data_IF_768144811856
#
_entry.id   IF_768144811856
#
_cell.length_a   1.000
_cell.length_b   1.000
_cell.length_c   1.000
_cell.angle_alpha   90.00
_cell.angle_beta   90.00
_cell.angle_gamma   90.00
#
_symmetry.space_group_name_H-M   'P 1'
#
loop_
_entity.id
_entity.type
_entity.pdbx_description
1 polymer ?
#
# COMPACT_ATOMS: atom_id res chain seq x y z
N UNK A 1 14.24 -2.59 19.13
CA UNK A 1 13.56 -2.33 17.88
C UNK A 1 12.15 -2.72 17.59
N UNK A 2 11.36 -1.91 17.13
CA UNK A 2 9.80 -2.55 17.13
C UNK A 2 9.21 -3.80 16.64
N UNK A 3 8.63 -4.62 17.12
CA UNK A 3 8.21 -5.86 16.33
C UNK A 3 6.91 -5.46 15.51
N UNK A 4 6.35 -4.22 15.97
CA UNK A 4 5.34 -4.18 15.18
C UNK A 4 5.39 -3.03 13.96
N UNK A 5 6.24 -2.50 13.70
CA UNK A 5 7.17 -2.07 12.86
C UNK A 5 7.76 -2.81 11.63
N UNK A 6 8.44 -4.07 12.00
CA UNK A 6 8.79 -4.95 11.58
C UNK A 6 7.28 -5.82 10.55
N UNK A 7 6.36 -6.10 11.04
CA UNK A 7 5.30 -7.11 11.08
C UNK A 7 4.67 -6.18 9.70
N UNK A 8 4.68 -4.55 10.15
CA UNK A 8 4.09 -3.79 9.17
C UNK A 8 4.91 -3.84 7.68
N UNK A 9 6.21 -3.63 8.04
CA UNK A 9 6.96 -3.45 6.89
C UNK A 9 7.19 -5.16 5.60
N UNK A 10 6.51 -6.10 6.00
CA UNK A 10 6.48 -7.96 5.97
C UNK A 10 5.27 -7.43 5.43
N UNK A 11 4.36 -6.63 6.04
CA UNK A 11 2.85 -6.68 5.73
C UNK A 11 2.22 -5.88 4.45
N UNK A 12 3.57 -4.18 4.03
CA UNK A 12 3.51 -3.75 3.15
C UNK A 12 3.91 -4.41 1.45
N UNK A 13 4.87 -5.53 2.04
CA UNK A 13 5.88 -6.48 0.83
C UNK A 13 4.73 -7.38 0.59
N UNK A 14 3.69 -7.90 1.54
CA UNK A 14 2.50 -8.95 1.36
C UNK A 14 2.02 -8.12 0.05
N UNK A 15 1.25 -7.18 0.56
CA UNK A 15 0.07 -6.22 0.02
C UNK A 15 0.76 -5.61 -1.20
N UNK A 16 1.80 -5.35 -1.93
CA UNK A 16 2.27 -5.23 -3.06
C UNK A 16 2.78 -6.21 -3.74
N UNK A 17 3.22 -7.53 -3.36
CA UNK A 17 2.67 -8.56 -4.57
C UNK A 17 1.36 -8.93 -4.68
N UNK A 18 0.47 -9.33 -3.86
CA UNK A 18 -0.53 -9.25 -3.83
C UNK A 18 -1.75 -8.08 -4.80
N UNK A 19 -1.53 -7.01 -4.48
CA UNK A 19 -1.65 -6.14 -5.57
C UNK A 19 -1.06 -6.35 -7.01
N UNK A 20 0.04 -6.44 -7.02
CA UNK A 20 1.02 -7.32 -8.28
C UNK A 20 0.03 -7.93 -9.20
N UNK A 21 -0.39 -9.35 -8.87
CA UNK A 21 -0.59 -10.16 -9.02
C UNK A 21 -2.17 -10.48 -9.23
N UNK A 22 -2.94 -9.51 -8.30
CA UNK A 22 -4.14 -9.19 -8.79
C UNK A 22 -4.40 -8.31 -10.16
N UNK A 23 -3.47 -7.89 -10.60
CA UNK A 23 -3.38 -7.07 -11.75
C UNK A 23 -4.12 -8.51 -12.77
N UNK A 24 -3.77 -9.31 -12.75
CA UNK A 24 -3.82 -10.23 -14.19
C UNK A 24 -5.73 -10.61 -13.60
N UNK A 25 -6.42 -11.11 -12.88
CA UNK A 25 -7.49 -11.43 -13.13
C UNK A 25 -8.25 -10.51 -13.95
N UNK A 26 -8.28 -8.87 -13.53
CA UNK A 26 -9.24 -8.04 -14.47
C UNK A 26 -8.28 -7.74 -15.31
N UNK A 27 -7.13 -7.59 -15.65
CA UNK A 27 -6.63 -6.86 -17.03
C UNK A 27 -6.87 -8.14 -17.98
N UNK A 28 -6.47 -9.33 -17.72
CA UNK A 28 -7.12 -10.29 -18.57
C UNK A 28 -8.41 -10.33 -19.31
N UNK A 29 -9.13 -9.97 -18.89
CA UNK A 29 -10.89 -9.49 -19.38
C UNK A 29 -10.50 -8.45 -20.79
N UNK A 30 -11.96 -9.19 -21.87
CA UNK A 30 -11.58 -8.75 -22.64
C UNK A 30 -12.26 -7.19 -22.48
N UNK A 31 -13.44 -7.11 -21.60
CA UNK A 31 -13.52 -5.36 -21.37
C UNK A 31 -12.41 -4.47 -20.78
N UNK A 32 -11.50 -5.17 -20.14
CA UNK A 32 -10.23 -4.26 -20.03
C UNK A 32 -9.69 -4.23 -21.21
N UNK A 33 -9.23 -5.03 -22.44
CA UNK A 33 -8.61 -5.47 -23.15
C UNK A 33 -9.37 -4.29 -24.45
N UNK A 34 -10.31 -4.20 -24.22
CA UNK A 34 -11.18 -3.27 -25.24
C UNK A 34 -11.13 -1.83 -25.02
N UNK A 35 -10.47 -1.25 -23.84
CA UNK A 35 -10.56 0.16 -23.10
C UNK A 35 -9.51 0.83 -24.66
N UNK A 36 -9.94 2.08 -24.38
CA UNK A 36 -9.32 3.23 -25.35
C UNK A 36 -8.17 3.09 -24.66
N UNK A 37 -6.88 3.55 -25.98
CA UNK A 37 -5.31 3.59 -25.32
C UNK A 37 -5.35 4.29 -23.93
N UNK A 38 -5.85 5.02 -24.32
CA UNK A 38 -5.50 6.38 -23.00
C UNK A 38 -6.16 5.83 -21.17
N UNK A 39 -7.45 4.80 -21.45
CA UNK A 39 -7.68 4.57 -20.29
C UNK A 39 -6.99 3.34 -19.93
N UNK A 40 -6.56 2.48 -20.69
CA UNK A 40 -5.94 0.95 -20.70
C UNK A 40 -4.48 1.43 -20.14
N UNK A 41 -3.97 2.72 -20.72
CA UNK A 41 -2.87 2.92 -20.31
C UNK A 41 -2.50 3.23 -18.85
N UNK A 42 -3.64 4.34 -18.44
CA UNK A 42 -3.51 4.54 -17.39
C UNK A 42 -3.17 3.72 -16.03
N UNK A 43 -4.86 2.87 -16.92
CA UNK A 43 -5.04 1.85 -15.91
C UNK A 43 -4.29 0.61 -15.11
N UNK A 44 -3.28 0.99 -16.60
CA UNK A 44 -2.14 -0.39 -16.18
C UNK A 44 -0.92 0.04 -15.65
N UNK A 45 -0.80 1.29 -16.35
CA UNK A 45 0.43 2.04 -15.55
C UNK A 45 0.29 2.27 -14.34
N UNK A 46 -0.86 2.95 -13.75
CA UNK A 46 -1.00 3.38 -12.62
C UNK A 46 -1.49 2.08 -11.26
N UNK A 47 -1.56 0.84 -12.14
CA UNK A 47 -1.67 -0.05 -11.34
C UNK A 47 -0.25 -0.58 -10.45
N UNK A 48 0.31 -1.22 -11.55
CA UNK A 48 1.85 -1.14 -11.28
C UNK A 48 2.78 -0.29 -10.62
N UNK A 49 2.66 0.78 -10.75
CA UNK A 49 3.07 2.18 -10.10
C UNK A 49 2.87 2.07 -8.87
N UNK A 50 1.20 1.58 -8.57
CA UNK A 50 0.80 1.74 -7.11
C UNK A 50 1.72 0.60 -6.45
N UNK A 51 1.68 -0.79 -6.81
CA UNK A 51 2.16 -1.71 -6.78
C UNK A 51 3.70 -1.35 -5.92
N UNK A 52 4.84 -0.59 -7.30
CA UNK A 52 6.03 -0.10 -6.64
C UNK A 52 6.34 0.69 -5.36
N UNK A 53 4.67 1.34 -5.37
CA UNK A 53 4.99 2.48 -3.79
C UNK A 53 4.20 1.49 -2.58
N UNK A 54 3.66 0.51 -3.02
CA UNK A 54 3.97 -0.51 -2.14
C UNK A 54 5.10 -1.36 -1.43
N UNK A 55 5.84 -1.21 -2.17
CA UNK A 55 7.50 -1.94 -1.50
C UNK A 55 8.24 -1.00 -1.68
N UNK A 56 8.08 0.04 -1.70
CA UNK A 56 8.52 1.48 -1.27
C UNK A 56 8.42 1.72 0.43
N UNK A 57 6.99 1.00 0.55
CA UNK A 57 6.96 0.81 1.85
C UNK A 57 7.69 -0.33 2.61
N UNK A 58 7.51 -1.31 1.48
CA UNK A 58 7.96 -2.83 2.47
C UNK A 58 8.88 -3.15 1.58
N UNK A 59 10.04 -3.69 2.58
CA UNK A 59 11.20 -4.21 1.65
C UNK A 59 11.75 -4.74 0.19
N UNK A 60 13.12 -4.29 -0.03
CA UNK A 60 14.09 -4.92 -1.38
C UNK A 60 13.66 -3.93 -2.85
N UNK A 61 14.19 -2.43 -2.56
CA UNK A 61 15.22 -2.77 -3.47
C UNK A 61 15.27 -0.91 -3.40
N UNK A 62 14.31 -0.26 -2.98
CA UNK A 62 14.52 1.09 -2.67
C UNK A 62 13.95 0.90 -0.92
N UNK A 63 14.83 1.43 0.07
CA UNK A 63 14.63 1.55 1.59
C UNK A 63 13.64 2.34 1.80
N UNK A 64 12.75 2.57 2.85
CA UNK A 64 13.45 2.42 4.26
C UNK A 64 12.10 2.81 5.84
N UNK A 65 10.86 3.19 5.16
CA UNK A 65 10.17 3.90 6.27
C UNK A 65 9.96 3.18 7.22
N UNK A 66 9.10 2.07 7.08
CA UNK A 66 8.83 1.11 8.42
C UNK A 66 9.81 0.52 8.93
N UNK A 67 10.94 0.25 8.15
CA UNK A 67 12.10 -0.90 8.43
C UNK A 67 13.39 0.10 9.18
N UNK A 68 13.09 1.25 9.10
CA UNK A 68 14.29 2.41 9.03
C UNK A 68 13.97 2.58 11.30
N UNK A 69 12.03 3.37 11.17
CA UNK A 69 11.36 3.22 12.04
C UNK A 69 11.66 1.92 13.02
N UNK A 70 11.35 0.64 12.57
CA UNK A 70 12.13 -0.36 13.05
C UNK A 70 13.36 -0.55 13.92
N UNK A 71 14.49 -0.07 13.62
CA UNK A 71 15.57 0.50 13.88
C UNK A 71 15.85 1.11 14.78
N UNK A 72 15.23 2.44 14.23
CA UNK A 72 15.13 3.85 14.98
C UNK A 72 13.79 4.29 15.47
N UNK A 73 13.11 3.75 16.47
CA UNK A 73 11.47 4.17 16.28
C UNK A 73 11.98 5.71 16.78
N UNK A 74 12.28 6.30 17.47
CA UNK A 74 12.49 7.69 17.62
C UNK A 74 12.08 8.54 16.46
N UNK A 75 13.17 8.26 15.33
CA UNK A 75 11.95 8.86 14.09
C UNK A 75 11.19 8.97 13.97
N UNK A 76 9.57 8.84 14.70
CA UNK A 76 8.61 9.18 14.61
C UNK A 76 8.05 10.05 15.78
N UNK A 77 9.15 10.42 16.64
CA UNK A 77 8.83 11.95 16.99
C UNK A 77 9.11 12.99 16.36
N UNK A 78 9.78 12.81 15.07
CA UNK A 78 9.54 13.93 13.98
C UNK A 78 8.49 13.74 13.17
N UNK A 79 7.46 15.38 13.67
CA UNK A 79 5.89 15.30 13.12
C UNK A 79 6.33 15.41 11.09
N UNK A 80 7.65 15.23 10.48
CA UNK A 80 7.32 15.34 9.01
C UNK A 80 7.15 13.35 9.16
N UNK A 81 8.02 12.46 9.60
CA UNK A 81 7.85 11.48 9.44
C UNK A 81 6.64 10.72 9.88
N UNK A 82 5.72 11.47 10.98
CA UNK A 82 4.56 10.95 11.70
C UNK A 82 3.16 11.39 10.70
N UNK A 83 3.65 12.21 10.06
CA UNK A 83 2.74 12.88 8.51
C UNK A 83 2.87 12.09 7.45
N UNK A 84 4.34 11.66 7.43
CA UNK A 84 4.25 10.75 5.94
C UNK A 84 3.53 9.21 6.60
N UNK A 85 3.77 8.55 8.34
CA UNK A 85 2.76 7.42 8.26
C UNK A 85 1.54 7.90 8.36
N UNK A 86 0.89 9.00 8.54
CA UNK A 86 -0.87 9.79 8.54
C UNK A 86 -1.03 9.22 6.90
N UNK A 87 -0.23 9.98 5.77
CA UNK A 87 -0.67 9.89 4.60
C UNK A 87 -0.58 8.78 4.19
N UNK A 88 0.03 7.53 4.48
CA UNK A 88 0.04 6.57 4.04
C UNK A 88 -1.24 5.73 4.37
N UNK A 89 -2.05 6.20 5.70
CA UNK A 89 -3.19 5.36 6.48
C UNK A 89 -4.23 6.35 5.19
N UNK A 90 -4.19 7.73 5.06
CA UNK A 90 -5.14 8.20 4.34
C UNK A 90 -5.15 7.91 3.28
N UNK A 91 -4.36 7.03 2.24
CA UNK A 91 -4.19 6.58 0.88
C UNK A 91 -5.26 5.33 1.04
N UNK A 92 -4.24 4.41 2.50
CA UNK A 92 -5.09 3.26 2.04
C UNK A 92 -6.17 3.11 2.35
N UNK A 93 -7.09 3.91 3.31
CA UNK A 93 -8.44 4.04 3.67
C UNK A 93 -8.78 4.47 2.39
N UNK A 94 -8.89 6.15 1.94
CA UNK A 94 -9.70 6.30 0.63
C UNK A 94 -9.52 5.68 -0.42
N UNK A 95 -8.38 4.38 -0.45
CA UNK A 95 -8.50 3.81 -1.90
C UNK A 95 -9.37 2.47 -1.04
N UNK A 96 -9.41 1.74 0.22
CA UNK A 96 -10.31 0.84 0.58
C UNK A 96 -11.63 1.43 0.28
N UNK A 97 -12.00 2.61 0.74
CA UNK A 97 -13.52 3.11 0.93
C UNK A 97 -13.59 2.86 -0.66
N UNK A 98 -13.33 3.50 -1.51
CA UNK A 98 -13.58 3.34 -3.37
C UNK A 98 -13.49 2.44 -3.46
N UNK A 99 -12.77 0.84 -3.42
CA UNK A 99 -12.78 0.08 -3.46
C UNK A 99 -14.41 -1.00 -3.60
N UNK A 100 -14.46 -0.56 -1.81
CA UNK A 100 -15.38 -0.95 -1.29
C UNK A 100 -16.93 -0.45 -1.88
N UNK A 101 -16.73 0.83 -2.21
CA UNK A 101 -18.14 1.20 -3.17
C UNK A 101 -18.38 0.89 -4.72
N UNK A 102 -17.18 0.04 -5.05
CA UNK A 102 -17.19 -0.02 -6.53
C UNK A 102 -17.30 -1.47 -6.56
N UNK A 103 -17.52 -2.04 -5.19
CA UNK A 103 -17.32 -3.73 -5.04
C UNK A 103 -16.34 -4.12 -5.57
N UNK A 104 -15.31 -3.88 -5.22
CA UNK A 104 -13.83 -4.83 -5.16
C UNK A 104 -13.47 -5.16 -3.24
N UNK A 105 -14.17 -5.92 -3.06
CA UNK A 105 -14.28 -6.14 -1.67
C UNK A 105 -12.85 -6.72 -0.63
N UNK A 106 -11.97 -7.43 -2.30
CA UNK A 106 -10.90 -8.59 -1.64
C UNK A 106 -9.92 -7.18 -1.37
N UNK A 107 -9.77 -6.40 -2.39
CA UNK A 107 -8.47 -5.19 -2.65
C UNK A 107 -9.15 -4.20 -1.11
N UNK A 108 -10.20 -3.90 -1.05
CA UNK A 108 -10.68 -3.05 0.18
C UNK A 108 -10.33 -3.70 1.78
N UNK A 109 -10.64 -4.51 1.43
CA UNK A 109 -10.17 -5.70 2.84
C UNK A 109 -8.41 -5.40 3.08
N UNK A 110 -8.07 -5.91 1.91
CA UNK A 110 -6.66 -6.01 1.75
C UNK A 110 -6.39 -4.52 2.27
N UNK A 111 -6.34 -3.21 1.66
CA UNK A 111 -5.93 -2.01 1.88
C UNK A 111 -6.09 -1.74 3.05
N UNK A 112 -7.66 -1.79 3.46
CA UNK A 112 -8.03 -1.35 4.52
C UNK A 112 -7.08 -1.89 6.01
N UNK A 113 -6.84 -3.47 6.13
CA UNK A 113 -6.15 -3.85 7.07
C UNK A 113 -4.50 -3.39 7.60
N UNK A 114 -3.97 -3.01 6.00
CA UNK A 114 -2.48 -2.53 6.31
C UNK A 114 -2.70 -1.08 6.50
N UNK A 115 -3.44 -0.21 6.22
CA UNK A 115 -4.17 1.79 6.89
C UNK A 115 -4.07 0.81 8.66
N UNK A 116 -4.51 -0.03 8.99
CA UNK A 116 -5.35 -0.02 10.07
C UNK A 116 -3.88 -0.79 10.70
N UNK A 117 -3.28 -1.66 10.43
CA UNK A 117 -1.59 -1.88 10.89
C UNK A 117 -0.62 -0.91 11.04
N UNK A 118 -0.61 -0.26 9.69
CA UNK A 118 0.19 1.46 9.80
C UNK A 118 0.15 1.98 10.86
N UNK A 119 -1.68 2.72 10.84
CA UNK A 119 -2.12 3.36 12.41
C UNK A 119 -1.12 2.95 13.38
N UNK A 120 -1.64 1.57 14.13
CA UNK A 120 -1.29 0.96 14.75
C UNK A 120 0.61 0.88 14.92
N UNK A 121 0.72 1.00 14.12
CA UNK A 121 2.38 0.31 14.37
C UNK A 121 2.96 2.00 14.57
N UNK A 122 2.74 2.78 13.65
CA UNK A 122 3.53 4.09 13.81
C UNK A 122 2.21 5.01 14.93
N UNK A 123 1.29 5.23 15.57
CA UNK A 123 1.00 6.22 15.82
C UNK A 123 0.66 5.55 17.94
N UNK A 124 1.27 4.00 18.05
CA UNK A 124 1.38 3.39 19.31
C UNK A 124 2.96 3.42 20.15
N UNK A 125 3.99 4.44 18.96
CA UNK A 125 4.84 3.73 19.76
C UNK A 125 5.80 5.46 20.15
#
# INVERSE_FOLDING_TARGET
MSKALQVTSVGWLLISLGHTTSAKDWQENAKFQTLPRLAYACAKAGWYQGSGFFIMNGTSTTPLINYAWSKNPALLRDPVQKAVAGAMIAIMWASGWWYAKNGVTSNAVAVGAIGALQGYSAFTI
#
